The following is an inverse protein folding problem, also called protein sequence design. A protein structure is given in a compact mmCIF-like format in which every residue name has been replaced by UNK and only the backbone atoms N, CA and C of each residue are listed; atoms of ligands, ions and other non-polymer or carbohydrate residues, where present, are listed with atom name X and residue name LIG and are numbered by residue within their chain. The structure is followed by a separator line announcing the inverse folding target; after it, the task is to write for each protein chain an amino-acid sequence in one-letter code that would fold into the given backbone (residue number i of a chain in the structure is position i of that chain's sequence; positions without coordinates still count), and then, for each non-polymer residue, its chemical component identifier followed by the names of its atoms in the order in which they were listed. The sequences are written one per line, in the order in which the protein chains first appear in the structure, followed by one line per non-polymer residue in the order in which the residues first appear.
data_IF_069974621266
#
_entry.id   IF_069974621266
#
_cell.length_a   1.000
_cell.length_b   1.000
_cell.length_c   1.000
_cell.angle_alpha   90.00
_cell.angle_beta   90.00
_cell.angle_gamma   90.00
#
_symmetry.space_group_name_H-M   'P 1'
#
loop_
_entity.id
_entity.type
_entity.pdbx_description
1 polymer ?
#
# COMPACT_ATOMS: atom_id res chain seq x y z
N UNK A 1 -7.25 -6.42 -11.23
CA UNK A 1 -7.20 -5.51 -9.64
C UNK A 1 -7.95 -6.67 -8.68
N UNK A 2 -7.43 -6.47 -7.49
CA UNK A 2 -8.57 -7.01 -6.40
C UNK A 2 -10.16 -6.76 -6.87
N UNK A 3 -10.94 -7.48 -5.99
CA UNK A 3 -12.29 -7.34 -6.39
C UNK A 3 -12.44 -5.73 -5.58
N UNK A 4 -13.48 -4.83 -5.99
CA UNK A 4 -14.39 -3.82 -5.80
C UNK A 4 -15.02 -4.00 -4.51
N UNK A 5 -14.81 -3.32 -3.66
CA UNK A 5 -16.23 -3.25 -2.30
C UNK A 5 -17.21 -2.97 -2.90
N UNK A 6 -18.51 -3.38 -3.11
CA UNK A 6 -19.88 -2.90 -3.53
C UNK A 6 -19.96 -1.43 -2.97
N UNK A 7 -20.13 -0.80 -4.23
CA UNK A 7 -20.39 0.90 -3.80
C UNK A 7 -21.38 1.03 -2.73
N UNK A 8 -22.74 0.22 -2.35
CA UNK A 8 -23.94 0.91 -0.85
C UNK A 8 -22.59 0.48 0.21
N UNK A 9 -21.75 -0.58 0.17
CA UNK A 9 -20.98 -0.84 1.50
C UNK A 9 -19.68 -0.15 1.60
N UNK A 10 -19.19 1.20 0.52
CA UNK A 10 -18.12 1.82 0.23
C UNK A 10 -18.69 3.16 1.01
N UNK A 11 -20.00 3.42 0.46
CA UNK A 11 -20.89 4.64 0.72
C UNK A 11 -20.73 4.84 2.29
N UNK A 12 -21.52 3.23 2.76
CA UNK A 12 -21.87 3.24 4.53
C UNK A 12 -20.64 3.48 5.21
N UNK A 13 -19.76 2.62 4.61
CA UNK A 13 -18.17 3.13 5.18
C UNK A 13 -17.23 4.36 5.19
N UNK A 14 -17.69 5.30 4.49
CA UNK A 14 -17.37 6.90 3.98
C UNK A 14 -18.44 7.17 4.95
N UNK A 15 -19.63 7.27 4.88
CA UNK A 15 -20.45 7.77 5.68
C UNK A 15 -20.41 7.96 7.61
N UNK A 16 -19.64 6.63 8.06
CA UNK A 16 -19.54 5.90 9.64
C UNK A 16 -18.16 6.28 9.50
N UNK A 17 -17.45 6.23 8.63
CA UNK A 17 -16.06 6.91 9.17
C UNK A 17 -16.07 8.39 9.50
N UNK A 18 -16.78 9.00 8.44
CA UNK A 18 -16.69 10.50 8.67
C UNK A 18 -17.46 11.08 9.53
N UNK A 19 -18.75 10.24 10.10
CA UNK A 19 -19.12 10.75 11.01
C UNK A 19 -18.17 10.43 12.63
N UNK A 20 -17.86 9.26 12.73
CA UNK A 20 -16.69 9.18 13.93
C UNK A 20 -15.60 9.65 13.62
N UNK A 21 -14.95 9.80 12.55
CA UNK A 21 -13.99 10.55 12.98
C UNK A 21 -13.63 12.17 13.21
N UNK A 22 -15.45 13.04 13.03
CA UNK A 22 -15.41 14.49 13.32
C UNK A 22 -15.67 14.25 14.84
N UNK A 23 -16.45 13.65 15.68
CA UNK A 23 -16.95 12.80 17.19
C UNK A 23 -15.37 12.94 17.49
N UNK A 24 -14.79 12.23 17.13
CA UNK A 24 -13.01 11.84 18.06
C UNK A 24 -12.23 13.19 17.71
N UNK A 25 -12.15 13.82 16.65
CA UNK A 25 -11.75 15.30 16.53
C UNK A 25 -12.14 16.16 17.41
N UNK A 26 -13.75 16.33 17.72
CA UNK A 26 -13.68 17.12 18.76
C UNK A 26 -13.09 17.28 20.06
N UNK A 27 -12.99 15.85 20.46
CA UNK A 27 -11.96 15.39 21.80
C UNK A 27 -10.55 15.25 21.52
N UNK A 28 -10.09 16.01 20.28
CA UNK A 28 -8.47 16.23 20.39
C UNK A 28 -7.99 14.74 19.88
N UNK A 29 -8.63 13.56 19.55
CA UNK A 29 -7.90 12.37 19.13
C UNK A 29 -8.29 12.53 17.45
N UNK A 30 -6.61 11.87 17.25
CA UNK A 30 -6.63 11.32 15.48
C UNK A 30 -6.08 9.82 15.14
N UNK A 31 -6.81 8.91 15.73
CA UNK A 31 -6.80 7.91 15.75
C UNK A 31 -7.27 7.48 14.56
N UNK A 32 -8.37 8.31 13.89
CA UNK A 32 -9.24 7.57 12.78
C UNK A 32 -8.84 8.29 11.43
N UNK A 33 -7.69 9.27 11.69
CA UNK A 33 -7.07 10.18 10.74
C UNK A 33 -6.63 9.17 9.14
N UNK A 34 -6.23 8.74 9.43
CA UNK A 34 -5.73 7.40 8.21
C UNK A 34 -7.05 6.79 7.58
N UNK A 35 -8.26 6.12 8.42
CA UNK A 35 -9.28 5.85 8.02
C UNK A 35 -10.01 7.07 7.24
N UNK A 36 -10.07 8.28 7.66
CA UNK A 36 -10.68 9.58 6.90
C UNK A 36 -10.29 9.94 6.19
N UNK A 37 -8.62 9.86 5.18
CA UNK A 37 -8.39 9.74 4.17
C UNK A 37 -8.73 8.73 3.36
N UNK A 38 -8.95 7.64 3.78
CA UNK A 38 -9.12 6.40 2.90
C UNK A 38 -10.64 6.20 2.13
N UNK A 39 -11.12 7.17 3.30
CA UNK A 39 -12.98 7.81 2.61
C UNK A 39 -13.16 8.48 2.31
N UNK A 40 -12.12 9.12 2.00
CA UNK A 40 -12.40 10.42 0.64
C UNK A 40 -12.05 9.52 -0.85
N UNK A 41 -11.07 8.68 -0.86
CA UNK A 41 -11.45 7.74 -2.07
C UNK A 41 -12.43 7.05 -3.00
N UNK A 42 -12.61 7.17 -4.09
CA UNK A 42 -13.67 5.93 -4.84
C UNK A 42 -13.68 4.89 -4.25
N UNK A 43 -12.49 4.18 -3.63
CA UNK A 43 -12.83 2.88 -3.45
C UNK A 43 -10.94 2.58 -2.95
N UNK A 44 -11.40 1.33 -2.06
CA UNK A 44 -9.78 0.80 -1.27
C UNK A 44 -8.78 0.97 -2.08
N UNK A 45 -8.69 0.63 -3.74
CA UNK A 45 -7.51 0.88 -4.55
C UNK A 45 -7.78 1.87 -5.70
N UNK A 46 -8.12 2.95 -5.07
CA UNK A 46 -8.95 4.05 -5.91
C UNK A 46 -7.59 5.63 -6.34
N UNK A 47 -6.62 5.22 -5.11
CA UNK A 47 -5.75 5.94 -5.01
C UNK A 47 -5.10 6.02 -6.54
N UNK A 48 -4.79 7.02 -7.20
CA UNK A 48 -4.26 7.51 -8.30
C UNK A 48 -2.44 6.83 -8.48
N UNK A 49 -1.59 7.47 -7.39
CA UNK A 49 -0.23 7.15 -7.06
C UNK A 49 -0.62 5.72 -6.66
N UNK A 50 -1.25 4.62 -5.88
CA UNK A 50 -1.37 3.44 -6.07
C UNK A 50 -1.38 2.63 -6.95
N UNK A 51 -2.60 3.16 -8.17
CA UNK A 51 -2.73 2.65 -8.69
C UNK A 51 -1.58 2.75 -10.23
N UNK A 52 -0.78 3.68 -10.24
CA UNK A 52 0.18 3.83 -10.93
C UNK A 52 1.26 2.58 -10.52
N UNK A 53 1.74 3.00 -9.39
CA UNK A 53 2.77 1.73 -8.80
C UNK A 53 2.58 0.20 -9.16
N UNK A 54 1.26 -0.38 -8.96
CA UNK A 54 0.87 -1.41 -9.12
C UNK A 54 0.29 -1.88 -10.69
N UNK A 55 0.55 -0.75 -11.53
CA UNK A 55 0.66 -0.67 -13.21
C UNK A 55 2.12 -0.79 -13.38
N UNK A 56 3.23 -1.33 -12.71
CA UNK A 56 4.71 -0.78 -13.27
C UNK A 56 4.55 0.82 -13.86
N UNK A 57 4.05 1.70 -13.51
CA UNK A 57 4.54 3.02 -13.90
C UNK A 57 5.63 3.29 -12.84
N UNK A 58 6.23 4.73 -13.52
CA UNK A 58 7.28 5.61 -12.41
C UNK A 58 6.86 6.69 -11.91
N UNK A 59 5.55 6.47 -11.02
CA UNK A 59 5.45 7.90 -10.38
C UNK A 59 6.45 8.39 -10.09
N UNK A 60 6.37 9.93 -9.67
CA UNK A 60 7.48 10.85 -8.91
C UNK A 60 7.75 10.73 -7.96
N UNK A 61 9.16 10.62 -7.35
CA UNK A 61 9.64 10.27 -6.17
C UNK A 61 8.68 10.80 -5.24
N UNK A 62 8.41 12.16 -5.28
CA UNK A 62 7.82 12.84 -3.84
C UNK A 62 6.29 12.35 -4.03
N UNK A 63 5.82 12.16 -4.98
CA UNK A 63 4.13 11.92 -4.34
C UNK A 63 4.14 10.41 -4.20
N UNK A 64 4.94 9.25 -4.78
CA UNK A 64 5.42 8.02 -3.81
C UNK A 64 5.31 8.23 -2.22
N UNK A 65 6.55 8.93 -1.71
CA UNK A 65 7.01 9.45 -0.59
C UNK A 65 5.52 10.04 -0.13
N UNK A 66 4.56 11.03 -0.67
CA UNK A 66 3.53 11.44 0.26
C UNK A 66 2.84 10.42 0.59
N UNK A 67 2.51 10.00 -0.56
CA UNK A 67 1.45 8.72 -0.59
C UNK A 67 2.02 7.28 0.57
N UNK A 68 2.99 7.02 0.41
CA UNK A 68 3.61 6.19 1.65
C UNK A 68 3.35 6.73 2.97
N UNK A 69 3.42 8.34 3.28
CA UNK A 69 3.80 8.36 4.30
C UNK A 69 1.99 8.93 4.85
N UNK A 70 1.21 9.36 3.64
CA UNK A 70 0.01 9.65 4.03
C UNK A 70 -1.03 8.09 4.41
N UNK A 71 -0.34 6.89 3.64
CA UNK A 71 -1.35 5.09 3.70
C UNK A 71 -0.66 4.62 5.19
N UNK A 72 0.80 5.03 5.27
CA UNK A 72 1.19 4.37 6.46
C UNK A 72 1.80 2.96 6.62
N UNK A 73 2.47 2.20 6.85
CA UNK A 73 2.98 1.16 7.42
C UNK A 73 1.82 -0.24 7.35
N UNK A 74 1.05 0.26 8.16
CA UNK A 74 0.15 -0.57 8.78
C UNK A 74 -0.86 -1.21 7.70
N UNK A 75 -1.09 0.05 6.83
CA UNK A 75 -2.09 -0.31 5.59
C UNK A 75 -1.49 -0.76 4.64
N UNK A 76 -0.20 -0.29 4.40
CA UNK A 76 0.92 -0.85 3.17
C UNK A 76 0.58 -2.70 3.18
N UNK A 77 0.79 -2.87 4.46
CA UNK A 77 0.92 -4.18 4.76
C UNK A 77 -0.32 -5.14 4.90
N UNK A 78 -0.97 -4.51 4.97
CA UNK A 78 -2.54 -5.05 4.90
C UNK A 78 -2.75 -5.20 3.61
N UNK A 79 -2.61 -4.29 2.42
CA UNK A 79 -2.51 -4.43 1.05
C UNK A 79 -1.63 -5.44 0.18
N UNK A 80 -0.53 -5.39 1.02
CA UNK A 80 0.48 -6.31 0.64
C UNK A 80 -0.02 -7.89 0.56
N UNK A 81 -0.45 -7.95 2.16
CA UNK A 81 -1.04 -9.29 2.16
C UNK A 81 -2.33 -9.26 1.71
N UNK A 82 -3.23 -9.07 1.16
CA UNK A 82 -4.11 -9.19 0.33
C UNK A 82 -4.22 -9.00 -1.01
N UNK A 83 -3.20 -8.43 -1.72
CA UNK A 83 -2.48 -9.03 -2.81
C UNK A 83 -1.68 -10.52 -3.25
N UNK A 84 -1.54 -10.31 -2.01
CA UNK A 84 -0.98 -11.68 -2.05
C UNK A 84 -2.04 -12.94 -2.01
N UNK A 85 -2.86 -12.83 -0.96
CA UNK A 85 -3.80 -13.78 -0.87
C UNK A 85 -5.10 -13.97 -2.26
N UNK A 86 -4.99 -12.91 -2.88
CA UNK A 86 -5.69 -13.03 -4.33
C UNK A 86 -4.55 -13.12 -5.09
N UNK A 87 -3.53 -13.96 -5.54
CA UNK A 87 -2.59 -13.98 -6.18
C UNK A 87 -2.43 -13.74 -7.01
N UNK A 88 -2.04 -11.71 -6.64
CA UNK A 88 -1.36 -10.82 -7.43
C UNK A 88 -0.40 -10.49 -6.75
N UNK A 89 0.82 -11.29 -7.14
CA UNK A 89 1.92 -11.67 -6.39
C UNK A 89 2.85 -10.66 -7.01
N UNK A 90 3.19 -10.51 -7.86
CA UNK A 90 3.76 -9.28 -8.97
C UNK A 90 3.62 -7.87 -8.19
N UNK A 91 2.50 -7.51 -7.80
CA UNK A 91 1.57 -5.84 -7.88
C UNK A 91 2.33 -6.15 -6.24
N UNK A 92 2.37 -7.02 -5.46
CA UNK A 92 2.38 -7.08 -3.98
C UNK A 92 4.01 -7.03 -4.13
N UNK A 93 4.90 -7.31 -4.95
CA UNK A 93 6.12 -7.47 -4.84
C UNK A 93 6.81 -6.08 -5.61
N UNK A 94 5.80 -5.06 -5.90
CA UNK A 94 6.41 -3.73 -6.33
C UNK A 94 6.15 -2.90 -5.18
N UNK A 95 4.64 -3.28 -5.19
CA UNK A 95 4.50 -2.13 -3.21
C UNK A 95 5.05 -2.54 -2.43
N UNK A 96 5.58 -4.04 -2.12
CA UNK A 96 6.77 -4.30 -0.77
C UNK A 96 8.13 -3.33 -1.48
N UNK A 97 8.63 -3.78 -2.31
CA UNK A 97 9.75 -2.84 -2.80
C UNK A 97 9.68 -1.47 -2.55
N UNK A 98 8.77 -0.64 -2.98
CA UNK A 98 8.41 0.87 -2.53
C UNK A 98 8.35 1.09 -1.48
N UNK A 99 7.79 0.38 -0.96
CA UNK A 99 7.56 0.63 0.69
C UNK A 99 9.46 0.15 1.55
N UNK A 100 10.17 -0.37 1.18
CA UNK A 100 11.47 -1.36 1.37
C UNK A 100 12.57 -0.48 1.24
N UNK A 101 12.39 0.29 0.19
CA UNK A 101 13.18 1.94 -0.57
C UNK A 101 12.68 3.10 0.36
N UNK A 102 11.74 3.27 0.94
CA UNK A 102 10.74 4.37 1.65
C UNK A 102 11.40 4.79 2.32
N UNK A 103 12.74 5.65 2.82
CA UNK A 103 13.00 5.59 4.14
C UNK A 103 13.23 5.82 5.39
N UNK A 104 11.58 6.77 5.17
CA UNK A 104 10.64 6.75 6.32
C UNK A 104 9.72 5.06 6.96
N UNK A 105 10.37 4.55 6.64
CA UNK A 105 10.35 2.79 6.89
C UNK A 105 11.05 2.33 7.18
N UNK A 106 12.58 2.62 7.29
CA UNK A 106 13.74 2.14 8.00
C UNK A 106 13.29 1.27 9.62
N UNK A 107 13.24 0.05 9.78
CA UNK A 107 13.12 -0.24 10.95
C UNK A 107 11.87 -0.95 10.85
N UNK A 108 10.70 -0.40 10.27
CA UNK A 108 9.24 -0.19 10.53
C UNK A 108 8.79 -1.27 9.43
N UNK A 109 7.89 -2.40 9.85
CA UNK A 109 7.24 -3.30 9.01
C UNK A 109 8.50 -4.82 8.35
N UNK A 110 8.01 -5.95 8.15
CA UNK A 110 8.63 -6.70 6.93
C UNK A 110 8.85 -6.14 5.42
N UNK A 111 8.90 -5.66 5.22
CA UNK A 111 8.82 -5.14 3.52
C UNK A 111 9.98 -5.76 2.53
N UNK A 112 11.13 -5.58 3.24
CA UNK A 112 12.15 -5.80 2.55
C UNK A 112 11.91 -7.36 2.32
N UNK A 113 11.76 -8.07 3.43
CA UNK A 113 11.42 -9.41 3.48
C UNK A 113 10.52 -10.15 2.66
N UNK A 114 8.81 -9.36 2.61
CA UNK A 114 8.14 -9.33 1.85
C UNK A 114 7.84 -9.28 0.58
N UNK A 115 9.22 -8.34 -0.35
CA UNK A 115 9.67 -8.23 -1.34
C UNK A 115 10.30 -8.99 -1.63
N UNK A 116 11.49 -9.65 -0.73
CA UNK A 116 12.18 -11.20 -1.32
C UNK A 116 11.25 -12.07 -1.58
N UNK A 117 10.43 -12.74 -0.54
CA UNK A 117 9.42 -13.41 -1.08
C UNK A 117 8.79 -13.62 -1.86
N UNK A 118 8.00 -12.63 -2.04
CA UNK A 118 7.42 -12.27 -3.62
C UNK A 118 7.91 -12.21 -4.98
N UNK A 119 9.65 -11.99 -4.87
CA UNK A 119 10.13 -12.19 -6.05
C UNK A 119 10.55 -13.79 -6.35
N UNK A 120 10.59 -14.21 -5.48
CA UNK A 120 10.93 -15.76 -5.21
C UNK A 120 10.11 -16.69 -5.38
N UNK A 121 8.80 -15.98 -5.43
CA UNK A 121 7.40 -17.11 -5.91
C UNK A 121 7.07 -16.65 -7.39
N UNK A 122 7.37 -15.62 -7.69
CA UNK A 122 7.26 -14.97 -9.08
C UNK A 122 8.37 -15.21 -10.06
N UNK A 123 9.75 -14.61 -10.19
CA UNK A 123 10.76 -14.91 -10.75
C UNK A 123 11.63 -16.25 -11.13
N UNK A 124 12.31 -16.82 -12.71
CA UNK A 124 13.62 -17.92 -12.21
C UNK A 124 14.59 -17.25 -11.28
N UNK A 125 15.26 -18.41 -11.65
CA UNK A 125 16.80 -18.05 -10.88
C UNK A 125 17.12 -17.08 -11.26
N UNK A 126 17.83 -17.26 -12.82
CA UNK A 126 18.71 -16.00 -13.21
C UNK A 126 17.74 -14.62 -13.20
N UNK A 127 16.64 -14.44 -13.25
CA UNK A 127 15.82 -12.99 -12.54
C UNK A 127 16.05 -12.84 -11.37
N UNK A 128 15.93 -13.53 -10.29
CA UNK A 128 16.89 -13.57 -9.17
C UNK A 128 17.80 -13.20 -8.64
N UNK A 129 19.02 -13.73 -9.34
CA UNK A 129 20.49 -13.10 -9.18
C UNK A 129 20.24 -11.75 -9.76
N UNK A 130 19.84 -11.48 -10.68
CA UNK A 130 20.18 -10.36 -11.02
C UNK A 130 19.59 -8.64 -10.43
N UNK A 131 18.77 -9.49 -9.65
CA UNK A 131 17.94 -8.53 -8.35
C UNK A 131 19.12 -8.30 -7.63
N UNK A 132 19.45 -9.15 -7.04
CA UNK A 132 20.63 -8.96 -5.26
C UNK A 132 21.63 -8.74 -6.14
N UNK A 133 21.93 -8.71 -7.26
CA UNK A 133 22.87 -7.88 -8.25
C UNK A 133 23.05 -6.53 -7.37
N UNK A 134 21.43 -5.92 -8.29
CA UNK A 134 21.72 -5.12 -8.13
C UNK A 134 21.40 -3.45 -6.61
N UNK A 135 20.79 -4.35 -6.05
CA UNK A 135 20.96 -4.69 -4.19
C UNK A 135 22.20 -4.49 -3.42
N UNK A 136 23.43 -5.00 -4.02
CA UNK A 136 24.48 -5.08 -3.73
C UNK A 136 25.61 -3.96 -4.37
N UNK A 137 25.43 -2.95 -5.62
CA UNK A 137 26.21 -1.99 -5.70
C UNK A 137 25.83 -1.24 -5.50
#
# INVERSE_FOLDING_TARGET
MPQHVPVALWEEFQSSTKLAHSLLQESGSTQLCLLSVLAQQDGVWSNNTLSAIMSNQTPQTEQVHEYLELEGATLLNMRIKHLIKMESVDKAAVLAKMCSEYPGYEGKGNFKQTYLLCICMTKSQEQLMEEVRKDTA
#
